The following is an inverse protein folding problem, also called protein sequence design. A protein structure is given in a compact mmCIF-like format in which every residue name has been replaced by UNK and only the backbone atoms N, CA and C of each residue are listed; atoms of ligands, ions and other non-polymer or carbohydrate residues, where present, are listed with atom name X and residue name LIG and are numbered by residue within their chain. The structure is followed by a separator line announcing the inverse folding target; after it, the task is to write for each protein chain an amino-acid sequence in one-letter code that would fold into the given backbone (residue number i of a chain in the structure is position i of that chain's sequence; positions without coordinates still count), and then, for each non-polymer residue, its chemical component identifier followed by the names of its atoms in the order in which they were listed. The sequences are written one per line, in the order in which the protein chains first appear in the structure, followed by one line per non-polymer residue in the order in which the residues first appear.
data_IF_897756120654
#
_entry.id   IF_897756120654
#
_cell.length_a   1.000
_cell.length_b   1.000
_cell.length_c   1.000
_cell.angle_alpha   90.00
_cell.angle_beta   90.00
_cell.angle_gamma   90.00
#
_symmetry.space_group_name_H-M   'P 1'
#
loop_
_entity.id
_entity.type
_entity.pdbx_description
1 polymer ?
#
# COMPACT_ATOMS: atom_id res chain seq x y z
N UNK A 1 -18.07 -4.07 -7.02
CA UNK A 1 -17.26 -3.15 -6.62
C UNK A 1 -15.47 -3.49 -7.20
N UNK A 2 -14.78 -2.64 -7.50
CA UNK A 2 -13.51 -3.77 -8.06
C UNK A 2 -12.54 -4.26 -7.10
N UNK A 3 -11.69 -4.94 -7.49
CA UNK A 3 -10.90 -5.84 -6.59
C UNK A 3 -10.22 -4.84 -5.71
N UNK A 4 -9.55 -3.45 -6.49
CA UNK A 4 -9.09 -2.40 -5.66
C UNK A 4 -9.97 -1.97 -3.80
N UNK A 5 -10.92 -1.73 -4.71
CA UNK A 5 -11.99 -0.83 -3.35
C UNK A 5 -12.82 -1.89 -2.42
N UNK A 6 -12.35 -3.53 -3.06
CA UNK A 6 -12.68 -4.36 -1.86
C UNK A 6 -11.52 -4.60 -1.08
N UNK A 7 -10.08 -4.52 -1.70
CA UNK A 7 -8.91 -4.59 -0.84
C UNK A 7 -8.60 -3.53 0.16
N UNK A 8 -9.32 -1.85 -0.07
CA UNK A 8 -9.14 -1.04 0.31
C UNK A 8 -10.36 -1.12 1.89
N UNK A 9 -11.56 -1.45 1.77
CA UNK A 9 -12.49 -2.00 2.61
C UNK A 9 -11.97 -3.15 3.45
N UNK A 10 -11.46 -4.18 3.27
CA UNK A 10 -10.81 -5.02 3.88
C UNK A 10 -9.83 -4.04 4.99
N UNK A 11 -8.66 -3.36 4.45
CA UNK A 11 -7.85 -2.26 5.07
C UNK A 11 -8.35 -1.79 6.07
N UNK A 12 -9.57 -0.99 6.01
CA UNK A 12 -10.26 -0.12 6.68
C UNK A 12 -11.12 -0.45 7.62
N UNK A 13 -11.34 -1.98 7.38
CA UNK A 13 -12.31 -2.37 8.76
C UNK A 13 -11.16 -2.95 9.92
N UNK A 14 -10.07 -2.86 9.68
CA UNK A 14 -8.71 -2.80 10.53
C UNK A 14 -8.24 -4.42 10.71
N UNK A 15 -8.42 -5.53 9.34
CA UNK A 15 -7.19 -6.94 8.65
C UNK A 15 -6.38 -6.67 9.23
N UNK A 16 -5.86 -7.54 10.31
CA UNK A 16 -4.23 -8.04 10.18
C UNK A 16 -3.80 -8.67 9.28
N UNK A 17 -4.50 -9.22 8.61
CA UNK A 17 -4.09 -10.32 7.64
C UNK A 17 -4.52 -9.74 6.48
N UNK A 18 -3.40 -8.79 5.74
CA UNK A 18 -2.82 -8.51 4.56
C UNK A 18 -1.64 -9.10 3.59
N UNK A 19 -2.20 -9.65 2.48
CA UNK A 19 -1.23 -10.78 2.28
C UNK A 19 -0.08 -9.55 1.41
N UNK A 20 1.10 -9.72 1.19
CA UNK A 20 2.09 -8.80 0.74
C UNK A 20 1.72 -7.97 -0.72
N UNK A 21 1.26 -9.05 -1.31
CA UNK A 21 1.07 -8.41 -2.69
C UNK A 21 -0.54 -8.00 -2.89
N UNK A 22 -1.16 -8.08 -1.84
CA UNK A 22 -2.59 -7.26 -1.50
C UNK A 22 -2.64 -6.31 -1.86
N UNK A 23 -1.11 -5.73 -0.12
CA UNK A 23 -0.77 -4.33 -0.19
C UNK A 23 0.19 -3.54 -1.01
N UNK A 24 1.06 -4.05 -1.80
CA UNK A 24 1.49 -3.77 -2.93
C UNK A 24 0.06 -3.41 -4.19
N UNK A 25 -0.92 -4.43 -4.29
CA UNK A 25 -1.88 -3.96 -5.28
C UNK A 25 -2.40 -2.28 -4.74
N UNK A 26 -2.75 -2.10 -3.63
CA UNK A 26 -3.28 -1.02 -2.87
C UNK A 26 -2.39 0.01 -3.18
N UNK A 27 -0.75 0.20 -2.51
CA UNK A 27 -0.29 1.06 -2.80
C UNK A 27 0.07 1.67 -4.52
N UNK A 28 0.48 1.08 -4.99
CA UNK A 28 0.23 0.89 -6.99
C UNK A 28 -1.11 1.43 -7.31
N UNK A 29 -2.62 1.11 -6.57
CA UNK A 29 -3.83 1.54 -6.62
C UNK A 29 -3.82 3.07 -6.38
N UNK A 30 -2.88 3.62 -5.65
CA UNK A 30 -3.09 4.67 -5.02
C UNK A 30 -1.89 5.75 -5.90
N UNK A 31 -1.64 5.15 -6.85
CA UNK A 31 -0.26 6.25 -7.54
C UNK A 31 0.90 5.86 -7.63
N UNK A 32 1.61 4.91 -6.40
CA UNK A 32 3.03 4.61 -6.25
C UNK A 32 2.96 3.63 -7.43
N UNK A 33 4.63 3.71 -7.24
CA UNK A 33 5.42 2.94 -8.32
C UNK A 33 6.43 2.49 -7.31
N UNK A 34 6.79 0.98 -8.12
CA UNK A 34 8.19 0.39 -7.58
C UNK A 34 8.99 1.09 -8.10
N UNK A 35 9.99 1.42 -6.91
CA UNK A 35 11.17 2.40 -6.79
C UNK A 35 12.45 1.51 -7.39
N UNK A 36 12.37 0.36 -5.97
CA UNK A 36 13.53 -0.36 -5.60
C UNK A 36 13.32 -1.93 -4.74
N UNK A 37 13.76 -2.61 -5.09
CA UNK A 37 13.70 -4.00 -4.24
C UNK A 37 14.98 -4.74 -3.50
N UNK A 38 14.95 -4.76 -2.47
CA UNK A 38 16.40 -5.50 -1.60
C UNK A 38 15.74 -6.50 -0.64
N UNK A 39 16.39 -7.33 -1.12
CA UNK A 39 15.50 -8.88 -0.34
C UNK A 39 14.42 -8.64 -0.19
N UNK A 40 13.58 -8.53 1.51
CA UNK A 40 12.15 -8.29 1.07
C UNK A 40 11.88 -7.17 1.27
N UNK A 41 12.52 -6.01 1.51
CA UNK A 41 11.85 -4.62 1.35
C UNK A 41 11.33 -4.25 -0.09
N UNK A 42 10.20 -3.42 -0.23
CA UNK A 42 10.14 -2.82 -1.79
C UNK A 42 9.95 -1.69 -1.11
N UNK A 43 10.53 -0.71 -1.83
CA UNK A 43 10.24 1.10 -2.19
C UNK A 43 9.33 1.55 -3.01
N UNK A 44 8.57 2.31 -2.99
CA UNK A 44 7.58 2.74 -3.13
C UNK A 44 8.10 4.64 -3.50
N UNK A 45 7.62 5.09 -4.23
CA UNK A 45 7.87 6.15 -5.04
C UNK A 45 6.28 6.87 -5.26
N UNK A 46 6.10 7.98 -5.04
CA UNK A 46 4.85 8.54 -5.86
C UNK A 46 5.29 9.66 -6.29
N UNK A 47 4.70 10.49 -7.46
CA UNK A 47 5.19 11.87 -8.42
C UNK A 47 4.84 12.91 -7.49
N UNK A 48 3.64 13.18 -7.10
CA UNK A 48 3.34 14.38 -6.18
C UNK A 48 4.02 14.36 -4.72
N UNK A 49 4.07 13.31 -4.20
CA UNK A 49 4.25 13.64 -2.79
C UNK A 49 6.12 12.93 -2.45
N UNK A 50 6.69 13.56 -1.67
CA UNK A 50 7.76 14.04 -1.03
C UNK A 50 8.27 11.96 -0.47
N UNK A 51 7.12 11.07 0.54
CA UNK A 51 7.45 10.57 1.08
C UNK A 51 7.19 8.97 0.17
N UNK A 52 8.37 8.41 1.03
CA UNK A 52 8.91 6.94 0.23
C UNK A 52 7.64 5.71 1.24
N UNK A 53 7.26 5.18 0.86
CA UNK A 53 6.19 3.87 1.01
C UNK A 53 7.12 2.84 1.00
N UNK A 54 8.09 1.54 1.85
CA UNK A 54 8.53 1.10 2.30
C UNK A 54 7.79 -0.31 2.91
N UNK A 55 7.80 -1.44 1.92
CA UNK A 55 7.04 -2.40 2.13
C UNK A 55 7.57 -3.54 2.58
N UNK A 56 7.33 -4.79 3.43
CA UNK A 56 8.11 -5.49 4.19
C UNK A 56 7.50 -7.10 3.99
N UNK A 57 8.18 -7.88 2.93
CA UNK A 57 7.16 -9.14 3.06
C UNK A 57 7.97 -9.86 3.82
N UNK A 58 7.17 -10.14 5.03
CA UNK A 58 7.01 -11.21 5.80
C UNK A 58 6.19 -12.54 6.04
N UNK A 59 7.07 -14.00 5.45
CA UNK A 59 6.60 -14.89 5.11
C UNK A 59 5.24 -14.76 3.93
N UNK A 60 5.16 -13.87 3.14
CA UNK A 60 4.17 -13.36 2.30
C UNK A 60 2.67 -12.71 2.55
N UNK A 61 3.08 -12.05 3.93
CA UNK A 61 2.22 -10.93 4.79
C UNK A 61 3.02 -9.97 5.20
N UNK A 62 2.32 -8.55 4.71
CA UNK A 62 2.26 -7.34 5.28
C UNK A 62 2.73 -7.25 6.63
N UNK A 63 3.55 -6.45 6.89
CA UNK A 63 3.43 -6.04 8.45
C UNK A 63 2.32 -4.65 8.61
N UNK A 64 1.54 -4.92 9.71
CA UNK A 64 0.34 -4.06 9.71
C UNK A 64 0.75 -2.26 9.80
N UNK A 65 2.01 -2.57 10.86
CA UNK A 65 2.10 -1.03 10.96
C UNK A 65 2.22 -0.32 9.60
N UNK A 66 3.21 -0.53 8.40
CA UNK A 66 3.38 -0.59 6.99
C UNK A 66 2.06 -0.04 6.19
N UNK A 67 1.40 -0.44 6.74
CA UNK A 67 -0.19 -0.51 6.02
C UNK A 67 -0.94 1.25 6.84
N UNK A 68 -1.10 1.23 8.27
CA UNK A 68 -1.15 1.93 8.38
C UNK A 68 -0.51 3.18 8.25
N UNK A 69 0.97 3.11 7.83
CA UNK A 69 1.27 4.08 7.26
C UNK A 69 1.46 4.84 6.12
N UNK A 70 0.82 3.69 5.16
CA UNK A 70 0.25 3.87 3.69
C UNK A 70 -0.96 4.62 4.15
N UNK A 71 -1.96 4.78 4.89
CA UNK A 71 -3.13 5.01 5.07
C UNK A 71 -3.13 6.30 5.42
N UNK A 72 -2.04 6.68 6.27
CA UNK A 72 -1.87 8.25 6.80
C UNK A 72 -1.44 8.88 5.53
N UNK A 73 -0.36 8.49 5.13
CA UNK A 73 -0.03 8.69 3.82
C UNK A 73 -1.00 9.36 2.42
N UNK A 74 -1.85 8.28 2.52
CA UNK A 74 -3.62 8.56 1.73
C UNK A 74 -3.91 9.56 2.22
N UNK A 75 -3.86 9.69 3.93
CA UNK A 75 -5.40 10.74 4.17
C UNK A 75 -4.49 11.98 4.22
N UNK A 76 -2.85 12.34 4.77
CA UNK A 76 -2.84 13.76 4.47
C UNK A 76 -2.78 14.62 3.32
N UNK A 77 -2.42 13.97 2.23
CA UNK A 77 -2.48 13.42 0.95
C UNK A 77 -3.49 13.83 -0.11
N UNK A 78 -4.75 13.69 0.78
CA UNK A 78 -6.04 13.08 0.03
C UNK A 78 -5.61 12.16 -1.52
N UNK A 79 -4.61 11.05 -1.43
CA UNK A 79 -4.69 10.74 -2.73
C UNK A 79 -5.94 9.63 -2.73
N UNK A 80 -6.08 9.87 -4.28
CA UNK A 80 -7.74 8.88 -4.42
C UNK A 80 -7.24 7.56 -5.28
N UNK A 81 -7.82 6.66 -5.05
CA UNK A 81 -8.04 5.18 -5.60
C UNK A 81 -7.98 5.56 -7.27
N UNK A 82 -7.13 4.77 -7.71
CA UNK A 82 -7.36 4.83 -9.39
C UNK A 82 -8.12 3.63 -9.86
N UNK A 83 -9.97 3.71 -10.08
CA UNK A 83 -10.58 2.81 -10.30
C UNK A 83 -10.66 2.69 -11.95
N UNK A 84 -9.15 1.30 -11.82
CA UNK A 84 -9.15 0.63 -13.37
C UNK A 84 -8.46 -0.65 -13.37
#
# INVERSE_FOLDING_TARGET
MSKKRKLLEKVLSGSKNIHFNEIVALVEAFGFTLSRVNGSHHIFTHPDIPELVNLQNRNGKSVPYQVRQLMILVEEYALTLEDE
#
